data_IF_117437770806
#
_entry.id   IF_117437770806
#
_cell.length_a   1.000
_cell.length_b   1.000
_cell.length_c   1.000
_cell.angle_alpha   90.00
_cell.angle_beta   90.00
_cell.angle_gamma   90.00
#
_symmetry.space_group_name_H-M   'P 1'
#
loop_
_entity.id
_entity.type
_entity.pdbx_description
1 polymer ?
#
# COMPACT_ATOMS: atom_id res chain seq x y z
N UNK A 1 -10.12 6.52 -11.58
CA UNK A 1 -9.05 5.94 -11.17
C UNK A 1 -9.78 5.59 -9.80
N UNK A 2 -10.05 4.87 -9.01
CA UNK A 2 -10.97 4.54 -8.24
C UNK A 2 -9.34 4.30 -6.98
N UNK A 3 -8.86 5.60 -6.57
CA UNK A 3 -7.87 5.46 -5.65
C UNK A 3 -8.38 6.63 -4.63
N UNK A 4 -7.75 5.97 -3.31
CA UNK A 4 -8.66 7.07 -1.83
C UNK A 4 -7.91 7.78 -1.23
N UNK A 5 -6.48 7.16 -0.61
CA UNK A 5 -5.72 7.81 -0.05
C UNK A 5 -4.57 8.30 -0.90
N UNK A 6 -3.73 8.32 -1.75
CA UNK A 6 -3.07 8.48 -2.58
C UNK A 6 -3.86 9.90 -3.08
N UNK A 7 -4.96 10.25 -3.39
CA UNK A 7 -5.54 11.52 -3.99
C UNK A 7 -5.21 12.73 -2.78
N UNK A 8 -5.10 11.98 -1.80
CA UNK A 8 -5.61 13.11 -0.05
C UNK A 8 -4.01 13.40 0.15
N UNK A 9 -2.94 12.97 -0.42
CA UNK A 9 -1.59 13.91 -0.20
C UNK A 9 -1.39 14.12 -1.57
N UNK A 10 -2.01 14.10 -2.77
CA UNK A 10 -1.14 14.59 -4.10
C UNK A 10 -1.70 16.02 -3.73
N UNK A 11 -0.52 16.89 -4.03
CA UNK A 11 -0.97 18.30 -4.95
C UNK A 11 -1.71 18.72 -5.67
N UNK A 12 -2.03 17.47 -7.02
CA UNK A 12 -1.81 17.59 -7.97
C UNK A 12 -3.05 16.75 -8.09
N UNK A 13 -3.72 16.94 -9.06
CA UNK A 13 -4.81 15.90 -9.72
C UNK A 13 -4.13 14.75 -10.72
N UNK A 14 -4.62 13.70 -10.01
CA UNK A 14 -3.99 12.29 -10.78
C UNK A 14 -4.73 11.78 -11.95
N UNK A 15 -4.38 11.58 -12.93
CA UNK A 15 -5.15 11.42 -13.96
C UNK A 15 -5.03 9.84 -14.94
N UNK A 16 -3.50 9.65 -14.27
CA UNK A 16 -3.08 8.58 -14.73
C UNK A 16 -1.83 7.64 -13.73
N UNK A 17 -1.94 6.38 -13.70
CA UNK A 17 -0.88 5.37 -12.83
C UNK A 17 0.93 6.87 -12.88
N UNK A 18 1.27 6.58 -14.10
CA UNK A 18 2.38 7.67 -14.93
C UNK A 18 3.30 8.71 -13.94
N UNK A 19 1.89 9.44 -13.41
CA UNK A 19 1.46 10.68 -12.76
C UNK A 19 2.05 10.53 -11.06
N UNK A 20 1.83 9.16 -10.57
CA UNK A 20 2.01 8.39 -9.20
C UNK A 20 3.21 7.84 -9.64
N UNK A 21 4.08 7.17 -10.50
CA UNK A 21 5.23 6.32 -10.60
C UNK A 21 6.33 7.59 -10.85
N UNK A 22 5.66 8.82 -11.52
CA UNK A 22 7.07 10.32 -11.70
C UNK A 22 7.09 10.80 -9.66
N UNK A 23 6.35 10.73 -9.18
CA UNK A 23 6.37 11.18 -7.63
C UNK A 23 6.85 10.33 -6.81
N UNK A 24 8.07 10.35 -6.59
CA UNK A 24 8.56 9.49 -5.48
C UNK A 24 7.99 9.68 -3.63
N UNK A 25 7.39 10.63 -3.80
CA UNK A 25 6.63 10.84 -2.16
C UNK A 25 5.47 10.35 -2.54
N UNK A 26 4.68 10.00 -3.53
CA UNK A 26 3.39 9.31 -3.85
C UNK A 26 3.78 7.72 -3.93
N UNK A 27 5.19 7.50 -4.14
CA UNK A 27 5.61 6.22 -4.02
C UNK A 27 5.16 5.27 -3.04
N UNK A 28 6.60 6.25 -1.96
CA UNK A 28 6.51 6.03 -0.39
C UNK A 28 5.59 5.65 0.12
N UNK A 29 4.34 5.93 -0.30
CA UNK A 29 2.74 6.21 0.18
C UNK A 29 1.90 5.36 -0.23
N UNK A 30 2.45 4.40 -1.44
CA UNK A 30 1.85 3.64 -2.21
C UNK A 30 1.36 2.41 -1.31
N UNK A 31 2.17 2.05 -0.30
CA UNK A 31 1.82 0.78 0.75
C UNK A 31 0.62 1.15 1.29
N UNK A 32 0.56 2.46 1.72
CA UNK A 32 -0.99 2.78 2.62
C UNK A 32 -2.16 2.85 1.73
N UNK A 33 -2.06 3.17 0.39
CA UNK A 33 -2.91 2.97 -0.69
C UNK A 33 -3.48 1.39 -0.93
N UNK A 34 -2.05 0.70 -0.95
CA UNK A 34 -2.47 -1.17 -1.25
C UNK A 34 -3.50 -1.46 0.25
N UNK A 35 -3.03 -1.08 1.30
CA UNK A 35 -3.48 -1.54 2.45
C UNK A 35 -5.06 -1.77 2.81
N UNK A 36 -5.06 -0.27 2.63
CA UNK A 36 -6.64 0.43 2.75
C UNK A 36 -7.79 0.42 1.59
N UNK A 37 -6.98 -0.07 -0.06
CA UNK A 37 -7.90 -0.29 -0.81
C UNK A 37 -7.52 -1.33 -1.70
N UNK A 38 -7.92 -2.54 -1.22
CA UNK A 38 -7.55 -3.52 -2.24
C UNK A 38 -7.89 -3.47 -3.59
N UNK A 39 -8.61 -3.30 -3.81
CA UNK A 39 -8.75 -2.80 -5.33
C UNK A 39 -7.58 -1.94 -6.17
N UNK A 40 -7.29 -0.89 -5.57
CA UNK A 40 -6.03 -0.59 -6.17
C UNK A 40 -5.30 -1.35 -6.35
N UNK A 41 -4.64 -2.63 -5.55
CA UNK A 41 -3.44 -3.97 -5.71
C UNK A 41 -3.73 -4.04 -7.23
N UNK A 42 -5.06 -4.67 -7.65
CA UNK A 42 -5.30 -5.18 -8.90
C UNK A 42 -5.01 -4.09 -10.12
N UNK A 43 -5.21 -2.52 -9.75
CA UNK A 43 -4.68 -1.44 -10.87
C UNK A 43 -3.58 -1.57 -11.08
N UNK A 44 -2.90 -1.87 -9.71
CA UNK A 44 -1.20 -1.86 -9.90
C UNK A 44 -0.28 -2.79 -10.25
N UNK A 45 -1.04 -4.20 -10.67
CA UNK A 45 -0.64 -5.34 -10.60
C UNK A 45 0.23 -5.56 -11.73
N UNK A 46 -0.54 -4.88 -12.47
CA UNK A 46 0.34 -5.03 -14.59
C UNK A 46 1.62 -4.20 -14.06
N UNK A 47 1.89 -3.46 -13.11
CA UNK A 47 3.35 -2.90 -12.90
C UNK A 47 3.99 -3.90 -11.77
N UNK A 48 4.01 -4.71 -11.23
CA UNK A 48 4.54 -5.63 -10.50
C UNK A 48 5.99 -6.10 -10.66
N UNK A 49 6.48 -5.79 -11.59
CA UNK A 49 8.16 -5.91 -12.38
C UNK A 49 8.94 -4.73 -12.08
N UNK A 50 7.85 -3.55 -11.39
CA UNK A 50 8.20 -2.24 -10.98
C UNK A 50 8.80 -2.84 -9.63
N UNK A 51 10.33 -2.61 -9.44
CA UNK A 51 10.99 -2.90 -7.69
C UNK A 51 10.21 -1.98 -6.87
N UNK A 52 9.98 -0.68 -7.60
CA UNK A 52 9.27 0.35 -6.29
C UNK A 52 7.66 -0.32 -6.26
N UNK A 53 6.72 -0.30 -6.43
CA UNK A 53 5.81 -1.34 -6.94
C UNK A 53 5.70 -2.38 -6.05
N UNK A 54 6.46 -3.44 -6.23
CA UNK A 54 6.69 -4.59 -5.83
C UNK A 54 6.98 -4.38 -4.45
N UNK A 55 7.88 -3.00 -3.88
CA UNK A 55 8.21 -3.76 -2.56
C UNK A 55 6.97 -2.66 -1.67
N UNK A 56 6.05 -1.92 -2.31
CA UNK A 56 4.81 -1.31 -1.80
C UNK A 56 3.67 -2.51 -1.31
N UNK A 57 3.48 -3.30 -2.49
CA UNK A 57 2.73 -4.43 -2.03
C UNK A 57 3.55 -5.30 -0.92
N UNK A 58 4.64 -5.68 -0.76
CA UNK A 58 5.16 -6.35 0.11
C UNK A 58 4.96 -5.55 1.64
N UNK A 59 5.61 -3.94 1.57
CA UNK A 59 5.08 -3.26 2.77
C UNK A 59 3.66 -3.65 3.16
N UNK A 60 3.00 -3.72 1.37
CA UNK A 60 1.22 -3.99 2.32
C UNK A 60 0.74 -5.49 2.87
N UNK A 61 1.56 -5.95 2.33
CA UNK A 61 1.23 -7.38 2.84
C UNK A 61 2.00 -7.46 4.28
N UNK A 62 2.80 -7.11 4.35
CA UNK A 62 3.20 -7.21 5.79
C UNK A 62 2.62 -6.45 6.92
N UNK A 63 1.92 -5.46 6.35
CA UNK A 63 1.49 -4.47 7.45
C UNK A 63 -0.52 -5.21 7.41
N UNK A 64 -0.58 -5.97 6.32
CA UNK A 64 -1.62 -6.09 6.67
C UNK A 64 -1.84 -7.41 7.43
N UNK A 65 -1.12 -8.50 7.12
CA UNK A 65 -1.00 -9.99 8.08
C UNK A 65 -0.65 -9.34 9.42
N UNK A 66 0.06 -8.41 9.72
CA UNK A 66 0.44 -7.71 11.30
C UNK A 66 -0.79 -7.36 11.76
N UNK A 67 -2.05 -6.87 11.44
CA UNK A 67 -3.12 -6.31 11.48
C UNK A 67 -3.98 -6.41 11.03
N UNK A 68 -4.38 -7.72 10.63
CA UNK A 68 -5.85 -8.33 9.77
C UNK A 68 -7.28 -8.27 10.61
N UNK A 69 -6.96 -7.79 11.80
CA UNK A 69 -7.99 -7.55 12.70
C UNK A 69 -8.71 -6.27 12.79
N UNK A 70 -7.60 -5.13 12.12
CA UNK A 70 -8.37 -3.79 12.01
C UNK A 70 -8.36 -3.73 10.30
N UNK A 71 -7.72 -4.24 9.55
CA UNK A 71 -7.85 -4.08 8.21
C UNK A 71 -8.84 -4.35 7.34
N UNK A 72 -9.29 -4.04 6.39
CA UNK A 72 -10.34 -4.67 5.24
C UNK A 72 -9.60 -5.80 4.39
N UNK A 73 -10.22 -7.25 4.59
CA UNK A 73 -9.64 -8.54 4.01
C UNK A 73 -8.92 -7.58 2.61
N UNK A 74 -8.08 -8.18 2.31
CA UNK A 74 -6.98 -7.85 1.06
C UNK A 74 -6.69 -8.94 0.43
N UNK A 75 -7.53 -9.83 -0.02
CA UNK A 75 -7.64 -10.93 -1.27
C UNK A 75 -6.42 -11.15 -1.78
N UNK A 76 -6.44 -10.10 -2.77
CA UNK A 76 -5.56 -9.40 -4.25
C UNK A 76 -3.80 -9.91 -3.38
N UNK A 77 -3.64 -8.96 -2.39
CA UNK A 77 -2.38 -8.93 -1.55
C UNK A 77 -1.61 -11.11 -1.54
N UNK A 78 -3.01 -11.45 -0.82
CA UNK A 78 -3.00 -12.68 -0.67
C UNK A 78 -2.90 -14.11 -1.57
N UNK A 79 -2.92 -13.68 -2.70
CA UNK A 79 -3.35 -14.30 -3.98
C UNK A 79 -1.96 -13.93 -4.64
N UNK A 80 -1.79 -12.66 -4.55
CA UNK A 80 0.11 -12.28 -4.77
C UNK A 80 0.91 -12.89 -4.13
N UNK A 81 0.55 -13.18 -2.93
CA UNK A 81 1.64 -14.30 -2.56
C UNK A 81 1.90 -15.43 -2.14
N UNK A 82 0.46 -16.16 -2.83
CA UNK A 82 0.70 -17.49 -3.04
C UNK A 82 1.04 -17.89 -4.64
N UNK A 83 0.76 -17.08 -5.04
CA UNK A 83 1.62 -17.31 -6.13
C UNK A 83 3.37 -16.89 -6.32
N UNK A 84 3.37 -16.65 -5.54
CA UNK A 84 5.36 -16.14 -5.19
C UNK A 84 5.80 -14.68 -5.89
N UNK A 85 4.57 -13.86 -6.11
CA UNK A 85 4.89 -12.47 -6.95
C UNK A 85 5.74 -11.60 -5.88
N UNK A 86 5.14 -12.01 -5.04
CA UNK A 86 5.77 -11.26 -3.90
C UNK A 86 5.99 -11.86 -2.37
N UNK A 87 6.65 -11.04 -1.49
CA UNK A 87 7.29 -11.93 -0.39
C UNK A 87 6.54 -10.95 1.08
N UNK A 88 6.38 -11.19 2.44
CA UNK A 88 6.14 -10.57 3.34
C UNK A 88 7.43 -10.33 4.22
N UNK A 89 7.15 -9.46 5.22
CA UNK A 89 8.35 -9.80 6.23
C UNK A 89 7.94 -9.30 7.69
N UNK A 90 8.41 -10.09 8.95
CA UNK A 90 7.59 -9.94 9.97
C UNK A 90 8.02 -8.30 10.54
N UNK A 91 7.20 -7.80 11.35
CA UNK A 91 6.81 -6.43 11.47
C UNK A 91 7.43 -6.32 12.67
N UNK A 92 8.88 -6.23 13.20
CA UNK A 92 9.48 -5.49 14.14
C UNK A 92 9.31 -4.05 14.73
N UNK A 93 9.87 -3.97 15.90
CA UNK A 93 9.74 -2.90 16.82
C UNK A 93 10.38 -1.89 15.90
N UNK A 94 11.70 -2.31 15.40
CA UNK A 94 12.65 -1.09 14.58
C UNK A 94 11.53 -0.28 13.53
N UNK A 95 10.88 -1.18 12.66
CA UNK A 95 10.62 -0.94 11.54
C UNK A 95 8.65 -0.71 11.91
N UNK A 96 8.18 -0.97 12.63
CA UNK A 96 7.35 -0.22 13.74
C UNK A 96 7.38 0.87 13.78
N UNK A 97 8.62 1.44 14.56
CA UNK A 97 8.42 2.77 14.55
C UNK A 97 9.20 3.50 14.04
N UNK A 98 9.82 3.30 12.86
CA UNK A 98 10.05 3.75 11.32
C UNK A 98 9.10 4.33 10.73
N UNK A 99 8.05 2.94 10.36
CA UNK A 99 6.92 3.38 9.20
C UNK A 99 5.60 3.62 10.42
N UNK A 100 5.55 3.63 11.45
CA UNK A 100 4.03 3.82 12.40
C UNK A 100 3.26 5.34 12.11
N UNK A 101 3.81 6.32 11.84
CA UNK A 101 3.44 7.62 11.85
C UNK A 101 2.83 7.74 10.21
N UNK A 102 3.20 6.98 9.57
CA UNK A 102 2.24 6.91 8.13
C UNK A 102 1.25 5.80 8.12
N UNK A 103 1.63 4.83 8.75
CA UNK A 103 0.54 3.94 9.22
C UNK A 103 -1.07 4.40 9.57
N UNK A 104 -0.52 5.21 11.11
CA UNK A 104 -1.91 5.55 11.52
C UNK A 104 -2.58 7.05 11.01
N UNK A 105 -1.42 7.74 10.55
CA UNK A 105 -2.19 8.56 9.38
C UNK A 105 -2.91 8.17 7.90
N UNK A 106 -2.87 6.96 7.77
CA UNK A 106 -3.55 6.14 6.83
C UNK A 106 -4.50 5.61 7.51
N UNK A 107 -4.63 4.79 9.01
CA UNK A 107 -5.72 5.10 9.76
C UNK A 107 -7.02 5.92 10.15
N UNK A 108 -6.49 7.53 10.25
CA UNK A 108 -7.25 8.22 10.52
C UNK A 108 -7.91 8.68 9.13
N UNK A 109 -7.31 8.65 8.48
CA UNK A 109 -7.69 9.18 6.69
C UNK A 109 -8.96 7.98 6.67
N UNK A 110 -8.56 6.42 6.70
CA UNK A 110 -10.21 5.47 6.75
C UNK A 110 -10.89 5.66 7.61
N UNK A 111 -10.99 6.58 8.82
CA UNK A 111 -11.60 6.27 10.07
C UNK A 111 -11.74 4.99 10.54
N UNK A 112 -10.61 4.59 10.59
CA UNK A 112 -10.40 2.92 11.64
C UNK A 112 -9.60 3.70 13.06
N UNK A 113 -9.69 5.01 13.45
CA UNK A 113 -9.15 5.21 14.69
C UNK A 113 -9.58 6.18 14.64
#
# INVERSE_FOLDING_TARGET
>A
MKLKYIPSISKKEIKQIHDILSDERLIKHLWIEFLLNPESVELFKPYIENLKIKNAFEDALSWYLAFTWLLPKNMVLEELHKKNEITHYKINLKIYKEKKRNFIKGLIYAGLC
#
